data_IF_225568900815
#
_entry.id   IF_225568900815
#
_cell.length_a   1.000
_cell.length_b   1.000
_cell.length_c   1.000
_cell.angle_alpha   90.00
_cell.angle_beta   90.00
_cell.angle_gamma   90.00
#
_symmetry.space_group_name_H-M   'P 1'
#
loop_
_entity.id
_entity.type
_entity.pdbx_description
1 polymer ?
#
# COMPACT_ATOMS: atom_id res chain seq x y z
N UNK A 1 6.43 -12.95 12.60
CA UNK A 1 5.59 -12.63 11.83
C UNK A 1 6.36 -11.34 10.46
N UNK A 2 6.25 -12.11 9.06
CA UNK A 2 6.84 -11.35 8.39
C UNK A 2 5.87 -9.94 7.95
N UNK A 3 6.63 -8.70 7.58
CA UNK A 3 5.63 -7.51 7.76
C UNK A 3 5.38 -7.39 5.45
N UNK A 4 4.06 -8.01 5.90
CA UNK A 4 3.26 -8.06 4.14
C UNK A 4 3.29 -6.55 4.07
N UNK A 5 3.79 -6.32 2.26
CA UNK A 5 3.64 -5.19 1.20
C UNK A 5 2.41 -4.75 1.61
N UNK A 6 2.03 -3.27 1.64
CA UNK A 6 1.23 -3.05 1.89
C UNK A 6 0.19 -2.89 0.34
N UNK A 7 1.24 -2.40 -0.72
CA UNK A 7 0.46 -2.92 -1.89
C UNK A 7 -0.05 -4.11 -2.32
N UNK A 8 0.75 -5.62 -1.74
CA UNK A 8 0.29 -6.75 -1.92
C UNK A 8 -0.94 -7.06 -0.61
N UNK A 9 -1.42 -6.29 0.26
CA UNK A 9 -2.28 -6.23 1.17
C UNK A 9 -3.66 -5.74 0.06
N UNK A 10 -3.56 -4.11 -0.18
CA UNK A 10 -4.27 -3.68 -1.35
C UNK A 10 -4.69 -4.44 -2.43
N UNK A 11 -3.50 -5.23 -3.21
CA UNK A 11 -4.61 -6.11 -4.24
C UNK A 11 -5.30 -7.59 -3.86
N UNK A 12 -4.66 -7.69 -2.75
CA UNK A 12 -5.50 -8.97 -2.12
C UNK A 12 -6.99 -8.06 -1.63
N UNK A 13 -7.22 -7.07 -1.31
CA UNK A 13 -8.09 -6.49 -0.75
C UNK A 13 -9.07 -6.20 -2.37
N UNK A 14 -8.61 -6.63 -3.61
CA UNK A 14 -9.00 -5.96 -4.34
C UNK A 14 -9.54 -3.98 -4.87
N UNK A 15 -8.71 -3.56 -3.54
CA UNK A 15 -8.61 -2.10 -3.71
C UNK A 15 -7.84 -1.57 -4.79
N UNK A 16 -6.66 -1.42 -5.03
CA UNK A 16 -5.65 -1.35 -6.38
C UNK A 16 -5.13 -2.42 -6.88
N UNK A 17 -4.32 -2.46 -8.26
CA UNK A 17 -3.62 -3.79 -8.46
C UNK A 17 -2.04 -3.39 -7.72
N UNK A 18 -1.16 -4.72 -7.48
CA UNK A 18 0.30 -4.18 -7.12
C UNK A 18 0.83 -2.69 -7.28
N UNK A 19 0.70 -2.65 -8.84
CA UNK A 19 2.04 -1.34 -9.47
C UNK A 19 0.96 0.13 -9.17
N UNK A 20 -0.50 -0.22 -8.96
CA UNK A 20 -1.36 1.28 -8.48
C UNK A 20 -1.44 1.24 -7.08
N UNK A 21 -1.15 0.57 -6.33
CA UNK A 21 -0.59 0.56 -4.92
C UNK A 21 0.20 1.55 -4.96
N UNK A 22 1.52 0.83 -5.31
CA UNK A 22 2.63 1.38 -5.18
C UNK A 22 2.57 2.72 -6.11
N UNK A 23 2.03 3.22 -6.90
CA UNK A 23 2.08 4.64 -7.25
C UNK A 23 1.50 5.69 -6.04
N UNK A 24 -0.11 4.70 -5.43
CA UNK A 24 -0.72 5.52 -4.44
C UNK A 24 0.24 6.28 -2.95
N UNK A 25 1.27 4.80 -2.83
CA UNK A 25 2.06 4.87 -1.81
C UNK A 25 3.22 6.14 -2.17
N UNK A 26 3.43 6.40 -3.26
CA UNK A 26 4.50 7.25 -4.08
C UNK A 26 3.84 8.56 -3.71
N UNK A 27 2.99 8.71 -4.10
CA UNK A 27 1.86 9.51 -4.33
C UNK A 27 1.08 10.47 -2.86
N UNK A 28 2.08 9.76 -1.70
CA UNK A 28 1.38 9.71 -0.54
C UNK A 28 -0.48 9.53 -0.31
N UNK A 29 -0.58 8.68 -0.69
CA UNK A 29 -2.75 8.60 -0.60
C UNK A 29 -3.05 7.17 0.22
N UNK A 30 -1.85 6.85 0.85
CA UNK A 30 -2.09 5.60 1.65
C UNK A 30 -1.10 5.97 3.11
N UNK A 31 -1.81 5.92 3.90
CA UNK A 31 -1.35 5.94 5.36
C UNK A 31 -1.81 4.70 5.96
N UNK A 32 -0.99 4.20 7.12
CA UNK A 32 -1.02 3.19 7.94
C UNK A 32 -0.43 3.74 9.36
N UNK A 33 -2.00 3.50 10.41
CA UNK A 33 -1.88 4.12 11.67
C UNK A 33 -1.66 5.65 11.72
N UNK A 34 -2.28 6.51 10.77
CA UNK A 34 -2.08 7.64 10.83
C UNK A 34 -0.82 7.70 9.94
N UNK A 35 -0.06 6.98 9.68
CA UNK A 35 1.36 7.87 9.34
C UNK A 35 1.69 7.51 7.39
N UNK A 36 1.97 7.84 6.73
CA UNK A 36 2.09 8.26 5.23
C UNK A 36 2.87 6.43 4.97
N UNK A 37 2.20 6.06 4.35
CA UNK A 37 3.35 4.17 3.84
C UNK A 37 5.02 5.07 2.68
N UNK A 38 5.29 4.68 3.06
CA UNK A 38 6.82 4.36 2.27
C UNK A 38 6.71 3.02 1.34
N UNK A 39 7.87 3.07 0.47
CA UNK A 39 8.38 1.87 -0.20
C UNK A 39 9.18 0.85 0.39
#
# INVERSE_FOLDING_TARGET
MPAERVQKLLAQRGIASRRRAEELVVAGRVTVNGAPATL
#
